data_IF_173111793388
#
_entry.id   IF_173111793388
#
_cell.length_a   1.000
_cell.length_b   1.000
_cell.length_c   1.000
_cell.angle_alpha   90.00
_cell.angle_beta   90.00
_cell.angle_gamma   90.00
#
_symmetry.space_group_name_H-M   'P 1'
#
loop_
_entity.id
_entity.type
_entity.pdbx_description
1 polymer ?
#
# COMPACT_ATOMS: atom_id res chain seq x y z
N UNK A 1 -41.15 -27.54 28.34
CA UNK A 1 -41.11 -26.30 26.68
C UNK A 1 -39.92 -25.15 27.84
N UNK A 2 -38.83 -24.83 27.26
CA UNK A 2 -38.59 -23.28 26.99
C UNK A 2 -37.89 -23.01 28.30
N UNK A 3 -36.52 -22.89 28.22
CA UNK A 3 -35.77 -22.52 29.08
C UNK A 3 -35.66 -21.28 29.16
N UNK A 4 -35.71 -19.76 29.89
CA UNK A 4 -35.67 -18.85 29.60
C UNK A 4 -34.22 -18.28 29.72
N UNK A 5 -33.87 -17.38 28.77
CA UNK A 5 -32.87 -16.15 29.42
C UNK A 5 -31.84 -16.22 29.98
N UNK A 6 -30.19 -16.50 29.66
CA UNK A 6 -29.62 -15.35 30.66
C UNK A 6 -28.64 -15.13 29.46
N UNK A 7 -28.89 -13.50 28.40
CA UNK A 7 -27.75 -13.33 27.88
C UNK A 7 -26.75 -12.76 28.22
N UNK A 8 -25.38 -12.96 27.92
CA UNK A 8 -24.16 -12.26 28.11
C UNK A 8 -23.48 -13.03 26.77
N UNK A 9 -23.43 -11.95 25.72
CA UNK A 9 -22.16 -11.75 25.17
C UNK A 9 -21.84 -11.07 24.23
N UNK A 10 -22.17 -9.82 24.59
CA UNK A 10 -21.92 -8.22 23.90
C UNK A 10 -20.45 -8.09 23.16
N UNK A 11 -20.29 -8.60 21.66
CA UNK A 11 -19.85 -8.71 20.91
C UNK A 11 -19.72 -7.45 20.21
N UNK A 12 -19.19 -6.31 20.50
CA UNK A 12 -18.74 -5.16 19.82
C UNK A 12 -17.81 -5.49 18.61
N UNK A 13 -17.93 -5.50 17.41
CA UNK A 13 -17.32 -5.30 16.69
C UNK A 13 -18.02 -4.50 15.21
N UNK A 14 -17.15 -2.78 15.68
CA UNK A 14 -17.42 -2.16 15.35
C UNK A 14 -16.08 -1.66 14.16
N UNK A 15 -15.77 -2.36 12.65
CA UNK A 15 -14.78 -2.15 12.10
C UNK A 15 -15.76 -1.22 10.81
N UNK A 16 -15.55 0.10 11.15
CA UNK A 16 -15.41 1.24 9.89
C UNK A 16 -14.64 1.12 9.38
N UNK A 17 -14.02 0.94 7.96
CA UNK A 17 -13.11 0.78 7.53
C UNK A 17 -13.15 1.25 5.90
N UNK A 18 -12.59 2.73 5.76
CA UNK A 18 -12.89 3.63 4.30
C UNK A 18 -12.93 2.67 3.41
N UNK A 19 -13.00 1.89 2.76
CA UNK A 19 -12.90 1.64 1.14
C UNK A 19 -12.43 2.85 0.28
N UNK A 20 -11.49 2.68 -0.17
CA UNK A 20 -10.90 3.07 -1.55
C UNK A 20 -11.29 4.78 -2.29
N UNK A 21 -10.66 5.77 -1.48
CA UNK A 21 -10.18 6.60 -2.76
C UNK A 21 -9.11 6.89 -3.15
N UNK A 22 -8.29 6.07 -3.78
CA UNK A 22 -7.23 6.09 -4.45
C UNK A 22 -8.05 6.63 -5.84
N UNK A 23 -7.44 7.80 -6.04
CA UNK A 23 -7.93 9.30 -6.70
C UNK A 23 -7.88 8.92 -7.93
N UNK A 24 -8.71 9.14 -9.22
CA UNK A 24 -9.02 9.62 -10.49
C UNK A 24 -7.30 10.15 -11.41
N UNK A 25 -6.48 9.50 -11.12
CA UNK A 25 -5.55 10.54 -11.78
C UNK A 25 -4.06 9.14 -11.22
N UNK A 26 -3.53 8.74 -12.25
CA UNK A 26 -2.62 7.82 -11.73
C UNK A 26 -1.17 8.51 -11.32
N UNK A 27 -0.46 7.88 -10.95
CA UNK A 27 0.63 7.86 -10.30
C UNK A 27 2.01 9.15 -11.30
N UNK A 28 2.05 9.99 -10.57
CA UNK A 28 2.90 11.49 -10.94
C UNK A 28 4.34 10.96 -11.32
N UNK A 29 5.16 11.74 -12.24
CA UNK A 29 7.08 11.18 -12.30
C UNK A 29 7.21 11.00 -10.42
N UNK A 30 7.67 9.66 -10.63
CA UNK A 30 8.84 9.49 -9.12
C UNK A 30 10.23 9.34 -9.63
N UNK A 31 10.50 9.66 -8.22
CA UNK A 31 11.96 8.89 -8.16
C UNK A 31 12.43 7.74 -8.24
N UNK A 32 13.69 8.00 -8.45
CA UNK A 32 14.25 6.17 -8.67
C UNK A 32 14.18 5.52 -7.18
N UNK A 33 14.58 6.52 -6.00
CA UNK A 33 14.45 5.65 -5.17
C UNK A 33 12.77 5.02 -4.77
N UNK A 34 11.99 5.85 -4.69
CA UNK A 34 10.45 5.59 -4.79
C UNK A 34 9.96 4.47 -5.80
N UNK A 35 10.75 4.20 -7.44
CA UNK A 35 10.81 3.45 -8.37
C UNK A 35 11.14 1.88 -7.49
N UNK A 36 12.22 1.81 -6.94
CA UNK A 36 12.90 1.15 -6.46
C UNK A 36 12.03 0.30 -5.48
N UNK A 37 11.35 0.88 -3.90
CA UNK A 37 10.51 0.87 -3.14
C UNK A 37 9.19 0.00 -3.69
N UNK A 38 8.70 0.29 -4.70
CA UNK A 38 7.59 -0.24 -5.80
C UNK A 38 7.86 -1.16 -5.87
N UNK A 39 9.30 -1.49 -6.95
CA UNK A 39 9.74 -2.72 -7.06
C UNK A 39 9.88 -3.76 -6.12
N UNK A 40 10.51 -3.13 -5.14
CA UNK A 40 10.83 -4.07 -3.77
C UNK A 40 9.00 -4.31 -3.28
N UNK A 41 7.94 -3.53 -2.97
CA UNK A 41 7.04 -4.05 -2.37
C UNK A 41 6.18 -4.67 -3.66
N UNK A 42 6.02 -4.55 -4.56
CA UNK A 42 5.60 -5.03 -5.76
C UNK A 42 6.18 -6.85 -5.72
N UNK A 43 7.33 -6.81 -4.92
CA UNK A 43 7.59 -8.30 -5.09
C UNK A 43 7.55 -8.69 -3.95
N UNK A 44 7.50 -8.10 -2.51
CA UNK A 44 7.11 -8.73 -1.10
C UNK A 44 5.38 -9.19 -1.44
N UNK A 45 4.64 -8.23 -1.97
CA UNK A 45 3.32 -8.71 -2.39
C UNK A 45 2.77 -9.69 -2.86
N UNK A 46 3.76 -9.63 -3.77
CA UNK A 46 3.47 -11.44 -4.66
C UNK A 46 3.82 -11.90 -4.25
N UNK A 47 4.82 -12.17 -3.38
CA UNK A 47 4.95 -13.30 -2.15
C UNK A 47 4.06 -13.35 -1.10
N UNK A 48 3.65 -12.56 -1.08
CA UNK A 48 2.95 -12.57 0.56
C UNK A 48 3.98 -12.37 1.84
N UNK A 49 4.84 -11.94 1.54
CA UNK A 49 6.24 -11.81 2.45
C UNK A 49 5.92 -11.17 3.51
N UNK A 50 4.93 -11.42 4.37
CA UNK A 50 4.56 -10.79 5.28
C UNK A 50 5.79 -10.38 6.56
N UNK A 51 7.32 -11.08 6.72
CA UNK A 51 7.97 -11.08 7.39
C UNK A 51 9.03 -9.93 6.55
N UNK A 52 9.31 -9.77 5.78
CA UNK A 52 9.84 -8.73 4.76
C UNK A 52 9.19 -7.32 4.66
N UNK A 53 7.49 -7.30 4.78
CA UNK A 53 6.77 -6.17 4.71
C UNK A 53 7.58 -4.91 6.02
N UNK A 54 7.78 -5.50 7.22
CA UNK A 54 7.81 -4.55 8.02
C UNK A 54 9.56 -4.12 7.90
N UNK A 55 10.50 -5.09 7.86
CA UNK A 55 11.67 -4.33 6.74
C UNK A 55 11.65 -3.15 5.73
N UNK A 56 10.49 -3.78 5.22
CA UNK A 56 10.33 -2.46 4.19
C UNK A 56 10.00 -1.40 4.08
N UNK A 57 8.88 -1.37 4.93
CA UNK A 57 8.28 -0.08 5.88
C UNK A 57 9.34 1.00 6.70
N UNK A 58 10.58 0.08 7.32
CA UNK A 58 10.85 0.55 8.08
C UNK A 58 12.38 1.07 7.30
N UNK A 59 12.45 0.84 6.05
CA UNK A 59 13.37 1.27 5.10
C UNK A 59 12.74 2.76 3.99
N UNK A 60 11.41 2.68 3.83
CA UNK A 60 10.69 3.42 3.43
C UNK A 60 10.45 4.87 4.01
N UNK A 61 10.19 4.30 5.85
CA UNK A 61 10.12 5.37 6.63
C UNK A 61 11.82 6.07 6.57
N UNK A 62 12.79 5.65 6.83
CA UNK A 62 14.20 5.96 6.85
C UNK A 62 14.49 7.07 5.67
N UNK A 63 14.04 6.58 4.35
CA UNK A 63 14.45 7.13 3.04
C UNK A 63 13.42 8.66 3.41
N UNK A 64 11.97 8.51 3.58
CA UNK A 64 11.46 9.21 3.98
C UNK A 64 12.21 10.25 5.03
N UNK A 65 12.79 10.09 5.82
CA UNK A 65 12.88 11.11 7.34
C UNK A 65 14.71 11.58 6.73
N UNK A 66 14.97 11.00 5.61
CA UNK A 66 16.53 11.33 5.48
C UNK A 66 15.94 12.41 4.35
N UNK A 67 14.57 12.30 3.66
CA UNK A 67 14.38 13.20 2.57
C UNK A 67 14.63 13.16 1.23
N UNK A 68 14.98 11.41 1.05
CA UNK A 68 14.80 10.92 -0.49
C UNK A 68 13.40 10.75 -1.23
N UNK A 69 12.62 10.43 -0.17
CA UNK A 69 11.00 10.50 -0.62
C UNK A 69 10.53 11.32 -0.43
N UNK A 70 9.79 12.14 -1.58
CA UNK A 70 8.89 13.39 -1.20
C UNK A 70 7.60 12.43 -0.10
N UNK A 71 6.92 13.67 0.13
CA UNK A 71 5.79 13.36 0.99
C UNK A 71 4.63 12.85 0.25
N UNK A 72 4.59 13.05 -0.88
CA UNK A 72 3.24 12.00 -1.99
C UNK A 72 3.86 11.25 -2.60
N UNK A 73 5.55 9.97 -2.54
CA UNK A 73 5.63 9.21 -2.48
C UNK A 73 5.46 8.38 -1.69
N UNK A 74 5.88 8.76 -0.45
CA UNK A 74 6.02 8.06 0.80
C UNK A 74 4.31 7.88 1.30
N UNK A 75 3.31 8.77 1.07
CA UNK A 75 2.04 8.73 1.10
C UNK A 75 1.55 7.37 0.04
N UNK A 76 2.25 7.78 -1.40
CA UNK A 76 1.79 6.40 -2.08
C UNK A 76 2.24 5.07 -1.61
N UNK A 77 3.54 5.04 -1.50
CA UNK A 77 4.21 3.27 -1.03
C UNK A 77 3.32 3.19 0.47
N UNK A 78 3.60 4.44 1.33
CA UNK A 78 2.50 3.72 2.97
C UNK A 78 0.98 3.00 2.60
N UNK A 79 0.31 3.60 1.39
CA UNK A 79 -0.57 2.90 0.68
C UNK A 79 -0.97 1.98 0.90
N UNK A 80 0.19 1.59 -0.07
CA UNK A 80 0.57 0.19 -0.40
C UNK A 80 0.87 -0.91 0.85
N UNK A 81 1.59 -0.31 1.70
CA UNK A 81 2.17 -1.15 2.75
C UNK A 81 1.09 -1.20 4.00
N UNK A 82 -0.05 -0.33 4.11
CA UNK A 82 -1.14 -0.41 4.68
C UNK A 82 -2.07 -1.75 3.65
N UNK A 83 -2.59 -1.80 2.69
CA UNK A 83 -3.33 -2.57 1.64
C UNK A 83 -2.78 -3.78 2.26
N UNK A 84 -1.54 -4.29 1.95
CA UNK A 84 -0.41 -5.46 2.59
C UNK A 84 -0.89 -5.94 3.73
N UNK A 85 -0.89 -4.82 4.50
CA UNK A 85 -0.26 -5.24 6.19
C UNK A 85 -2.03 -5.50 6.63
N UNK A 86 -3.43 -5.17 5.52
CA UNK A 86 -4.67 -5.30 6.16
C UNK A 86 -4.56 -6.85 5.42
N UNK A 87 -3.88 -7.93 4.78
CA UNK A 87 -3.91 -8.47 4.13
C UNK A 87 -4.57 -8.56 2.89
N UNK A 88 -4.71 -7.41 1.85
CA UNK A 88 -4.84 -7.01 0.98
C UNK A 88 -3.70 -6.99 -0.32
N UNK A 89 -2.77 -7.95 -0.36
CA UNK A 89 -1.53 -8.49 -0.93
C UNK A 89 -1.83 -7.59 -2.37
N UNK A 90 -3.04 -8.63 -3.16
CA UNK A 90 -3.65 -8.05 -4.37
C UNK A 90 -3.55 -6.49 -4.54
N UNK A 91 -4.37 -5.75 -3.77
CA UNK A 91 -4.26 -4.13 -4.01
C UNK A 91 -2.85 -3.21 -3.85
N UNK A 92 -2.38 -4.01 -2.72
CA UNK A 92 -0.70 -3.61 -3.10
C UNK A 92 0.08 -4.18 -3.67
N UNK A 93 0.15 -4.50 -4.43
CA UNK A 93 0.89 -5.13 -5.67
C UNK A 93 0.30 -4.91 -6.92
N UNK A 94 -1.13 -4.66 -6.80
CA UNK A 94 -1.45 -3.79 -8.23
C UNK A 94 -1.31 -2.70 -8.32
N UNK A 95 -1.21 -1.74 -7.06
CA UNK A 95 -1.10 -0.36 -6.62
C UNK A 95 0.73 -0.59 -7.43
N UNK A 96 1.78 -0.77 -6.63
CA UNK A 96 2.68 -0.66 -6.68
C UNK A 96 3.28 -0.99 -8.44
N UNK A 97 2.37 -2.35 -8.76
CA UNK A 97 2.51 -2.45 -10.15
C UNK A 97 2.21 -1.40 -11.25
N UNK A 98 0.90 -0.72 -10.92
CA UNK A 98 0.46 0.65 -11.68
C UNK A 98 1.40 1.55 -11.47
N UNK A 99 1.96 2.30 -10.48
CA UNK A 99 3.02 2.90 -10.33
C UNK A 99 4.09 3.16 -11.48
N UNK A 100 4.98 1.50 -10.87
CA UNK A 100 5.74 1.42 -12.02
C UNK A 100 5.67 1.66 -13.55
N UNK A 101 4.07 0.76 -14.21
CA UNK A 101 3.49 1.29 -15.41
C UNK A 101 3.60 2.73 -15.80
N UNK A 102 3.11 3.70 -14.96
CA UNK A 102 2.89 5.24 -15.33
C UNK A 102 4.64 5.64 -15.45
N UNK A 103 5.16 5.29 -14.68
CA UNK A 103 6.71 6.38 -15.31
C UNK A 103 7.51 5.41 -16.87
N UNK A 104 6.58 3.96 -17.07
CA UNK A 104 7.04 3.68 -18.47
C UNK A 104 6.40 4.78 -19.56
N UNK A 105 5.13 4.86 -19.41
CA UNK A 105 3.77 5.88 -19.75
C UNK A 105 4.10 6.96 -20.38
N UNK A 106 4.56 7.84 -18.96
CA UNK A 106 4.86 9.06 -18.80
C UNK A 106 6.54 9.50 -19.67
N UNK A 107 7.51 8.58 -19.86
CA UNK A 107 8.29 8.73 -20.56
C UNK A 107 8.39 8.40 -22.29
N UNK A 108 7.32 7.77 -22.19
CA UNK A 108 7.05 7.53 -23.71
C UNK A 108 6.30 8.34 -24.57
N UNK A 109 5.68 9.35 -23.77
CA UNK A 109 5.06 10.50 -23.84
C UNK A 109 5.98 12.04 -24.22
N UNK A 110 6.54 11.67 -23.49
CA UNK A 110 7.82 12.90 -23.90
C UNK A 110 8.65 12.96 -24.85
N UNK A 111 8.99 11.97 -25.30
CA UNK A 111 9.72 11.29 -26.07
C UNK A 111 8.75 11.54 -27.80
N UNK A 112 7.70 12.10 -27.29
CA UNK A 112 6.72 12.45 -29.26
C UNK A 112 6.88 13.83 -29.18
#
# INVERSE_FOLDING_TARGET
>A
MSRTSKDRSTWTITALVAAATIGCGGYGVVSETAYDYATALYSVANREAASQLESLAAQIDAATAAGELTATESKWLGAMLADARDGDWAAARAAARRLMEDQVRTRSQSES
#
